data_IF_035836103951
#
_entry.id   IF_035836103951
#
_cell.length_a   1.000
_cell.length_b   1.000
_cell.length_c   1.000
_cell.angle_alpha   90.00
_cell.angle_beta   90.00
_cell.angle_gamma   90.00
#
_symmetry.space_group_name_H-M   'P 1'
#
loop_
_entity.id
_entity.type
_entity.pdbx_description
1 polymer ?
#
# COMPACT_ATOMS: atom_id res chain seq x y z
N UNK A 1 9.34 -48.43 20.42
CA UNK A 1 8.68 -47.37 20.27
C UNK A 1 7.45 -47.35 21.53
N UNK A 2 7.67 -45.93 21.87
CA UNK A 2 6.87 -45.70 23.63
C UNK A 2 5.15 -45.72 22.43
N UNK A 3 4.60 -46.72 23.78
CA UNK A 3 2.90 -46.98 23.09
C UNK A 3 1.97 -45.47 23.24
N UNK A 4 2.83 -45.01 24.43
CA UNK A 4 2.19 -43.52 24.39
C UNK A 4 2.39 -42.14 23.30
N UNK A 5 3.41 -42.21 22.43
CA UNK A 5 3.85 -41.61 21.40
C UNK A 5 2.90 -41.68 20.52
N UNK A 6 2.80 -43.19 20.40
CA UNK A 6 1.12 -43.33 19.03
C UNK A 6 0.09 -42.91 19.54
N UNK A 7 -0.82 -43.25 20.62
CA UNK A 7 -1.83 -42.53 21.54
C UNK A 7 -2.19 -41.15 21.71
N UNK A 8 -0.71 -40.44 21.44
CA UNK A 8 -0.60 -39.14 21.31
C UNK A 8 -1.02 -38.07 20.12
N UNK A 9 -0.30 -38.85 19.17
CA UNK A 9 -0.80 -38.91 17.73
C UNK A 9 -1.64 -39.02 16.87
N UNK A 10 -2.65 -40.44 17.53
CA UNK A 10 -3.98 -40.61 17.30
C UNK A 10 -4.95 -39.29 17.99
N UNK A 11 -5.09 -39.37 19.11
CA UNK A 11 -5.26 -38.13 19.79
C UNK A 11 -5.40 -37.08 19.24
N UNK A 12 -4.38 -36.24 18.78
CA UNK A 12 -4.14 -35.23 18.47
C UNK A 12 -4.80 -34.88 16.58
N UNK A 13 -4.17 -36.53 15.81
CA UNK A 13 -5.02 -36.27 14.68
C UNK A 13 -6.65 -36.32 14.25
N UNK A 14 -7.45 -37.41 15.77
CA UNK A 14 -8.66 -37.29 16.21
C UNK A 14 -9.30 -35.82 16.46
N UNK A 15 -8.67 -35.03 17.10
CA UNK A 15 -9.27 -33.81 17.72
C UNK A 15 -9.28 -32.55 16.31
N UNK A 16 -8.20 -32.97 15.25
CA UNK A 16 -8.13 -31.96 14.32
C UNK A 16 -9.08 -32.55 13.16
N UNK A 17 -9.85 -33.98 13.23
CA UNK A 17 -10.94 -33.98 12.39
C UNK A 17 -12.78 -33.66 13.21
N UNK A 18 -12.16 -33.28 14.38
CA UNK A 18 -13.56 -33.01 15.18
C UNK A 18 -14.28 -31.75 14.72
N UNK A 19 -15.17 -31.56 14.95
CA UNK A 19 -16.15 -30.34 14.70
C UNK A 19 -15.52 -29.13 15.38
N UNK A 20 -14.94 -29.33 16.67
CA UNK A 20 -14.29 -28.60 17.65
C UNK A 20 -13.10 -27.62 16.91
N UNK A 21 -12.46 -28.70 16.34
CA UNK A 21 -11.43 -28.02 15.52
C UNK A 21 -11.78 -27.51 14.17
N UNK A 22 -12.74 -27.77 13.23
CA UNK A 22 -13.55 -26.96 12.41
C UNK A 22 -14.14 -25.59 12.99
N UNK A 23 -14.49 -25.63 13.97
CA UNK A 23 -14.86 -24.21 14.61
C UNK A 23 -14.03 -23.35 14.99
N UNK A 24 -12.81 -23.88 15.69
CA UNK A 24 -11.59 -23.09 15.12
C UNK A 24 -10.58 -22.69 14.61
N UNK A 25 -10.55 -23.70 13.21
CA UNK A 25 -10.29 -22.99 12.05
C UNK A 25 -10.90 -21.84 11.58
N UNK A 26 -12.35 -22.15 11.25
CA UNK A 26 -13.20 -20.49 11.31
C UNK A 26 -12.52 -19.86 11.74
N UNK A 27 -12.99 -19.56 12.80
CA UNK A 27 -12.45 -18.33 14.01
C UNK A 27 -11.24 -17.88 13.36
N UNK A 28 -10.07 -18.98 12.89
CA UNK A 28 -8.63 -18.28 12.83
C UNK A 28 -8.49 -17.79 11.31
N UNK A 29 -9.39 -18.14 10.45
CA UNK A 29 -9.27 -17.65 8.82
C UNK A 29 -10.33 -16.72 9.10
N UNK A 30 -11.34 -16.28 9.55
CA UNK A 30 -12.00 -14.34 9.85
C UNK A 30 -10.97 -13.89 10.88
N UNK A 31 -10.34 -14.66 11.97
CA UNK A 31 -9.78 -13.51 12.56
C UNK A 31 -8.51 -13.08 12.34
N UNK A 32 -7.52 -13.71 11.36
CA UNK A 32 -6.58 -13.65 10.23
C UNK A 32 -6.45 -13.06 8.87
N UNK A 33 -8.01 -12.89 8.51
CA UNK A 33 -8.44 -12.49 7.39
C UNK A 33 -7.78 -13.57 6.45
N UNK A 34 -7.65 -15.04 6.41
CA UNK A 34 -7.39 -15.69 5.55
C UNK A 34 -8.53 -15.85 4.06
N UNK A 35 -7.41 -15.87 2.94
CA UNK A 35 -8.00 -16.60 1.73
C UNK A 35 -8.60 -18.17 1.68
N UNK A 36 -7.82 -18.56 2.71
CA UNK A 36 -7.66 -20.43 2.16
C UNK A 36 -9.00 -20.86 3.19
N UNK A 37 -9.74 -21.87 2.69
CA UNK A 37 -10.82 -22.89 3.32
C UNK A 37 -10.52 -23.18 5.01
N UNK A 38 -11.08 -23.10 5.56
CA UNK A 38 -10.88 -23.73 7.43
C UNK A 38 -10.17 -25.11 6.96
N UNK A 39 -11.20 -25.37 5.93
CA UNK A 39 -10.35 -27.34 5.80
C UNK A 39 -9.14 -27.45 5.28
N UNK A 40 -8.38 -26.70 4.39
CA UNK A 40 -7.08 -26.47 3.74
C UNK A 40 -6.39 -26.35 5.23
N UNK A 41 -6.69 -25.17 5.85
CA UNK A 41 -5.89 -24.81 7.45
C UNK A 41 -5.70 -26.22 8.06
N UNK A 42 -7.08 -27.00 8.43
CA UNK A 42 -7.27 -28.08 9.69
C UNK A 42 -6.39 -29.36 8.48
N UNK A 43 -6.04 -29.43 7.18
CA UNK A 43 -5.19 -30.45 6.40
C UNK A 43 -3.90 -30.16 6.56
N UNK A 44 -3.38 -28.84 6.33
CA UNK A 44 -2.09 -28.24 6.58
C UNK A 44 -1.46 -28.70 8.43
N UNK A 45 -2.22 -28.24 9.30
CA UNK A 45 -2.26 -28.76 10.52
C UNK A 45 -2.12 -30.26 10.68
N UNK A 46 -2.70 -30.80 10.56
CA UNK A 46 -2.37 -32.79 10.30
C UNK A 46 -1.51 -33.14 9.68
N UNK A 47 -0.81 -32.34 8.73
CA UNK A 47 0.61 -32.44 7.96
C UNK A 47 1.55 -32.45 9.08
N UNK A 48 1.04 -31.20 9.62
CA UNK A 48 2.82 -30.60 10.66
C UNK A 48 2.56 -31.44 11.84
N UNK A 49 1.40 -31.66 12.36
CA UNK A 49 1.52 -32.66 13.40
C UNK A 49 1.75 -34.13 13.74
N UNK A 50 1.48 -34.65 12.30
CA UNK A 50 1.60 -36.18 12.10
C UNK A 50 2.89 -36.12 12.01
N UNK A 51 3.45 -35.39 11.14
CA UNK A 51 5.19 -35.18 10.88
C UNK A 51 5.73 -35.06 11.76
N UNK A 52 5.53 -33.60 13.22
CA UNK A 52 6.20 -33.51 14.39
C UNK A 52 6.33 -34.81 15.33
N UNK A 53 4.70 -34.94 15.29
CA UNK A 53 5.12 -36.44 16.29
C UNK A 53 5.72 -37.74 16.06
N UNK A 54 5.47 -38.11 14.81
CA UNK A 54 6.18 -39.06 14.55
C UNK A 54 8.02 -38.93 14.21
N UNK A 55 8.42 -38.18 14.48
CA UNK A 55 9.90 -38.18 14.47
C UNK A 55 10.69 -37.82 16.43
N UNK A 56 9.48 -37.69 17.02
CA UNK A 56 9.25 -37.10 18.55
C UNK A 56 10.05 -38.67 18.89
N UNK A 57 10.76 -38.34 19.76
CA UNK A 57 11.74 -39.33 20.56
C UNK A 57 11.42 -39.59 21.60
N UNK A 58 10.31 -38.50 22.62
CA UNK A 58 9.84 -38.45 23.56
C UNK A 58 8.82 -37.60 23.75
N UNK A 59 7.49 -38.42 24.56
CA UNK A 59 6.02 -37.98 24.79
C UNK A 59 6.28 -36.40 25.19
N UNK A 60 4.35 -35.65 24.69
CA UNK A 60 4.51 -34.38 25.37
C UNK A 60 4.45 -34.37 27.05
N UNK A 61 4.88 -33.49 27.48
CA UNK A 61 4.74 -33.43 28.64
C UNK A 61 3.06 -32.96 29.42
N UNK A 62 2.68 -34.12 30.12
CA UNK A 62 1.68 -34.22 30.94
C UNK A 62 1.03 -35.41 31.23
N UNK A 63 0.19 -35.44 32.25
CA UNK A 63 -0.15 -36.48 33.06
C UNK A 63 -1.80 -37.20 31.94
N UNK A 64 -2.01 -36.49 31.16
CA UNK A 64 -3.55 -36.63 30.21
C UNK A 64 -3.08 -36.53 28.89
N UNK A 65 -3.13 -37.45 28.15
CA UNK A 65 -2.75 -37.66 27.21
C UNK A 65 -3.73 -37.29 25.89
N UNK A 66 -5.01 -37.19 26.64
CA UNK A 66 -6.10 -36.70 25.50
C UNK A 66 -5.73 -34.89 25.81
N UNK A 67 -5.46 -34.63 27.02
CA UNK A 67 -5.85 -32.90 26.79
C UNK A 67 -4.56 -31.99 26.18
N UNK A 68 -3.47 -32.76 26.36
CA UNK A 68 -2.25 -32.67 26.03
C UNK A 68 -2.17 -32.64 24.72
N UNK A 69 -2.52 -33.61 23.81
CA UNK A 69 -2.59 -34.21 22.40
C UNK A 69 -3.40 -33.01 22.07
N UNK A 70 -4.53 -32.87 22.22
CA UNK A 70 -5.48 -32.21 22.03
C UNK A 70 -5.12 -30.42 22.28
N UNK A 71 -4.26 -30.14 23.35
CA UNK A 71 -3.60 -28.61 23.21
C UNK A 71 -2.23 -28.54 22.30
N UNK A 72 -1.70 -29.39 22.08
CA UNK A 72 -1.11 -29.43 21.07
C UNK A 72 -1.39 -28.85 19.74
N UNK A 73 -2.18 -30.20 19.28
CA UNK A 73 -3.08 -29.62 17.62
C UNK A 73 -3.89 -28.75 17.74
N UNK A 74 -4.21 -27.87 18.59
CA UNK A 74 -5.02 -26.50 18.58
C UNK A 74 -3.87 -25.38 18.81
N UNK A 75 -2.36 -25.61 19.36
CA UNK A 75 -1.36 -24.77 19.12
C UNK A 75 -1.13 -24.52 17.39
N UNK A 76 -0.88 -25.72 17.03
CA UNK A 76 0.05 -26.28 15.99
C UNK A 76 -1.06 -25.49 14.74
N UNK A 77 -2.44 -25.54 14.91
CA UNK A 77 -3.22 -25.14 13.74
C UNK A 77 -3.25 -23.40 13.81
N UNK A 78 -3.31 -23.04 15.06
CA UNK A 78 -3.13 -21.41 15.86
C UNK A 78 -1.52 -20.84 14.90
N UNK A 79 -0.58 -21.73 14.70
CA UNK A 79 1.00 -21.27 14.21
C UNK A 79 0.61 -21.56 12.69
N UNK A 80 0.05 -22.68 11.82
CA UNK A 80 -0.28 -22.25 10.38
C UNK A 80 -0.97 -21.28 10.23
N UNK A 81 -2.11 -20.63 10.97
CA UNK A 81 -2.64 -19.82 10.76
C UNK A 81 -1.94 -18.85 10.86
N UNK A 82 -1.40 -18.06 11.73
CA UNK A 82 -0.37 -17.03 11.84
C UNK A 82 1.01 -16.76 10.82
N UNK A 83 1.48 -18.26 10.51
CA UNK A 83 2.10 -18.41 9.29
C UNK A 83 1.84 -18.35 7.67
N UNK A 84 0.77 -18.28 7.41
CA UNK A 84 -0.79 -18.23 6.31
C UNK A 84 -0.79 -16.80 6.42
N UNK A 85 -0.93 -16.11 7.58
CA UNK A 85 -1.39 -14.50 7.50
C UNK A 85 -0.01 -13.79 7.07
N UNK A 86 1.55 -14.58 7.85
CA UNK A 86 2.68 -13.74 7.84
C UNK A 86 3.06 -13.96 5.89
N UNK A 87 2.85 -14.97 5.34
CA UNK A 87 2.93 -15.07 3.87
C UNK A 87 2.20 -14.72 3.36
N UNK A 88 1.11 -14.54 3.23
CA UNK A 88 -0.07 -13.36 2.69
C UNK A 88 0.74 -12.06 2.62
N UNK A 89 0.63 -11.80 3.80
CA UNK A 89 1.56 -10.50 4.48
C UNK A 89 2.61 -10.08 3.16
N UNK A 90 3.83 -11.25 3.06
CA UNK A 90 4.39 -10.94 2.10
C UNK A 90 4.61 -10.56 0.74
N UNK A 91 3.38 -11.42 0.50
CA UNK A 91 2.80 -11.94 -0.69
C UNK A 91 2.55 -10.88 -1.44
N UNK A 92 1.79 -9.77 -0.73
CA UNK A 92 1.01 -8.96 -0.76
C UNK A 92 1.75 -7.79 -0.54
N UNK A 93 2.86 -7.69 -0.11
CA UNK A 93 4.18 -6.69 -0.32
C UNK A 93 4.68 -6.70 -1.37
N UNK A 94 5.45 -7.92 -1.80
CA UNK A 94 5.65 -8.40 -2.97
C UNK A 94 4.85 -8.07 -4.62
N UNK A 95 3.52 -8.57 -4.42
CA UNK A 95 2.82 -7.98 -4.92
C UNK A 95 2.94 -6.45 -5.72
N UNK A 96 2.79 -5.80 -4.70
CA UNK A 96 2.66 -4.60 -4.53
C UNK A 96 4.31 -3.83 -5.50
N UNK A 97 5.27 -4.64 -4.98
CA UNK A 97 6.75 -4.37 -5.26
C UNK A 97 7.08 -4.78 -6.85
N UNK A 98 6.19 -5.83 -6.98
CA UNK A 98 6.18 -6.62 -8.36
C UNK A 98 5.11 -5.48 -9.64
N UNK A 99 4.24 -4.71 -9.00
CA UNK A 99 3.45 -4.11 -9.72
C UNK A 99 4.20 -2.50 -9.55
N UNK A 100 4.76 -2.07 -8.75
CA UNK A 100 5.72 -1.02 -8.88
C UNK A 100 6.90 -1.65 -9.71
N UNK A 101 7.46 -2.58 -10.30
CA UNK A 101 8.49 -2.63 -10.98
C UNK A 101 7.97 -2.62 -12.11
N UNK A 102 6.61 -3.48 -12.60
CA UNK A 102 6.25 -3.68 -14.23
C UNK A 102 5.62 -2.61 -14.48
N UNK A 103 5.81 -2.00 -15.61
CA UNK A 103 5.87 -0.53 -16.31
C UNK A 103 4.31 -0.72 -16.53
N UNK A 104 3.55 -0.03 -16.01
CA UNK A 104 1.66 -0.48 -16.47
C UNK A 104 1.71 0.09 -17.41
N UNK A 105 1.97 -0.27 -18.67
CA UNK A 105 1.82 0.29 -20.38
C UNK A 105 -0.22 0.68 -20.29
N UNK A 106 0.46 1.91 -19.67
CA UNK A 106 -1.24 2.18 -20.25
C UNK A 106 -1.99 2.07 -21.91
N UNK A 107 -3.13 1.38 -21.87
CA UNK A 107 -3.43 1.02 -23.61
C UNK A 107 -3.55 2.34 -24.33
N UNK A 108 -3.05 2.16 -25.49
CA UNK A 108 -3.11 3.46 -26.70
C UNK A 108 -4.09 4.25 -26.03
N UNK A 109 -5.50 3.94 -26.09
CA UNK A 109 -6.19 4.92 -25.69
C UNK A 109 -6.49 5.50 -24.64
N UNK A 110 -6.22 5.34 -23.66
CA UNK A 110 -5.88 6.03 -21.95
C UNK A 110 -4.46 6.91 -22.17
N UNK A 111 -3.49 6.94 -22.91
CA UNK A 111 -1.81 7.51 -23.35
C UNK A 111 -3.00 8.94 -24.12
N UNK A 112 -3.94 8.39 -24.92
CA UNK A 112 -4.22 9.80 -25.83
C UNK A 112 -5.36 10.99 -24.79
N UNK A 113 -6.19 9.96 -24.20
CA UNK A 113 -7.31 10.74 -23.26
C UNK A 113 -6.03 11.37 -22.19
N UNK A 114 -5.25 11.20 -21.86
CA UNK A 114 -4.57 11.21 -20.75
C UNK A 114 -3.79 12.82 -21.13
N UNK A 115 -2.96 12.55 -22.31
CA UNK A 115 -2.45 13.82 -23.44
C UNK A 115 -3.56 14.88 -23.92
N UNK A 116 -4.32 14.54 -24.31
CA UNK A 116 -5.41 15.48 -24.32
C UNK A 116 -5.87 16.16 -23.14
N UNK A 117 -5.94 15.68 -22.38
CA UNK A 117 -6.62 16.05 -20.93
C UNK A 117 -5.88 17.29 -20.31
N UNK A 118 -4.06 16.39 -20.53
CA UNK A 118 -3.05 17.54 -20.01
C UNK A 118 -3.02 19.00 -21.04
N UNK A 119 -2.93 18.90 -22.51
CA UNK A 119 -2.74 19.83 -23.58
C UNK A 119 -4.10 20.99 -23.07
N UNK A 120 -5.16 20.17 -23.17
CA UNK A 120 -6.48 21.39 -22.72
C UNK A 120 -6.52 22.23 -21.43
N UNK A 121 -5.73 21.24 -20.28
CA UNK A 121 -5.34 22.21 -18.83
C UNK A 121 -4.37 22.94 -19.14
N UNK A 122 -3.55 22.78 -19.79
CA UNK A 122 -2.19 23.59 -20.53
C UNK A 122 -2.66 25.29 -20.77
N UNK A 123 -3.79 24.39 -22.01
CA UNK A 123 -4.54 25.81 -22.61
C UNK A 123 -5.37 26.80 -21.41
N UNK A 124 -6.28 26.17 -20.75
CA UNK A 124 -6.57 26.65 -19.55
C UNK A 124 -6.24 27.50 -18.57
N UNK A 125 -4.57 27.25 -18.69
CA UNK A 125 -3.90 27.80 -17.53
C UNK A 125 -3.14 28.86 -18.25
N UNK A 126 -2.84 28.81 -19.28
CA UNK A 126 -1.82 29.65 -20.47
C UNK A 126 -3.41 31.15 -20.54
N UNK A 127 -4.50 30.55 -20.98
CA UNK A 127 -5.27 31.53 -21.06
C UNK A 127 -5.98 32.77 -19.50
N UNK A 128 -5.91 31.77 -18.34
CA UNK A 128 -6.11 32.15 -16.83
C UNK A 128 -4.73 33.06 -16.72
N UNK A 129 -3.69 33.05 -17.26
CA UNK A 129 -2.42 33.96 -17.21
C UNK A 129 -2.46 35.02 -18.04
N UNK A 130 -3.26 34.48 -19.02
CA UNK A 130 -3.52 36.06 -20.16
C UNK A 130 -4.47 37.20 -19.58
N UNK A 131 -5.31 36.55 -18.84
CA UNK A 131 -6.72 36.90 -18.21
C UNK A 131 -6.09 38.16 -17.09
N UNK A 132 -5.18 37.32 -16.24
CA UNK A 132 -4.22 38.17 -15.24
C UNK A 132 -4.93 37.67 -14.09
N UNK A 133 -5.09 36.24 -13.59
CA UNK A 133 -5.54 35.70 -12.62
C UNK A 133 -5.12 36.48 -11.35
N UNK A 134 -5.69 37.38 -10.66
CA UNK A 134 -4.68 37.73 -9.46
C UNK A 134 -4.59 36.84 -8.40
N UNK A 135 -2.84 36.20 -8.29
CA UNK A 135 -2.67 35.97 -6.80
C UNK A 135 -2.03 37.04 -6.33
N UNK A 136 -2.08 37.63 -5.47
CA UNK A 136 -1.49 38.40 -4.45
C UNK A 136 0.25 37.79 -4.07
N UNK A 137 -0.27 36.39 -3.40
CA UNK A 137 0.99 36.22 -2.75
C UNK A 137 2.49 35.70 -3.39
N UNK A 138 2.29 35.77 -5.12
CA UNK A 138 3.43 35.54 -5.52
C UNK A 138 3.58 36.23 -7.25
N UNK A 139 4.88 36.52 -7.37
CA UNK A 139 5.23 36.93 -8.58
C UNK A 139 4.27 36.31 -9.70
N UNK A 140 3.72 36.77 -10.83
CA UNK A 140 2.77 36.17 -11.94
C UNK A 140 4.20 35.39 -13.00
N UNK A 141 4.82 35.86 -12.85
CA UNK A 141 6.61 34.70 -13.69
C UNK A 141 6.95 33.30 -12.97
N UNK A 142 6.89 33.86 -11.78
CA UNK A 142 6.73 32.75 -10.34
C UNK A 142 5.62 31.59 -10.82
N UNK A 143 4.49 32.12 -10.60
CA UNK A 143 3.28 30.93 -10.35
C UNK A 143 3.37 30.38 -12.11
N UNK A 144 3.81 30.95 -12.74
CA UNK A 144 3.62 30.52 -14.21
C UNK A 144 4.41 29.03 -14.64
N UNK A 145 5.72 30.02 -14.39
CA UNK A 145 6.99 28.54 -14.47
C UNK A 145 6.80 27.37 -13.26
N UNK A 146 6.06 27.83 -12.15
CA UNK A 146 5.92 27.33 -11.18
C UNK A 146 5.18 25.60 -11.73
N UNK A 147 3.66 26.62 -12.32
CA UNK A 147 2.50 25.40 -12.88
C UNK A 147 3.21 24.59 -13.86
N UNK A 148 4.04 25.25 -14.93
CA UNK A 148 4.17 24.60 -15.79
C UNK A 148 5.02 23.45 -15.53
N UNK A 149 6.33 23.85 -14.38
CA UNK A 149 7.20 22.69 -13.95
C UNK A 149 6.41 21.83 -13.82
N UNK A 150 5.36 21.85 -12.41
CA UNK A 150 4.67 21.13 -11.77
C UNK A 150 4.07 20.44 -13.19
N UNK A 151 3.21 20.82 -14.16
CA UNK A 151 2.53 20.14 -15.12
C UNK A 151 3.45 19.03 -15.40
N UNK A 152 4.71 19.18 -16.05
CA UNK A 152 5.77 18.55 -16.95
C UNK A 152 6.19 17.72 -15.95
N UNK A 153 6.16 17.87 -13.97
CA UNK A 153 6.68 16.64 -13.35
C UNK A 153 5.51 15.89 -13.74
N UNK A 154 4.11 16.35 -13.60
CA UNK A 154 3.20 15.37 -13.50
C UNK A 154 3.06 14.51 -14.54
N UNK A 155 3.35 15.18 -15.90
CA UNK A 155 3.95 14.38 -17.33
C UNK A 155 4.65 13.22 -17.24
N UNK A 156 5.75 13.32 -16.54
CA UNK A 156 7.34 12.38 -16.87
C UNK A 156 6.80 12.04 -15.67
N UNK A 157 6.62 12.33 -14.38
CA UNK A 157 6.51 11.37 -13.21
C UNK A 157 5.30 10.64 -13.02
N UNK A 158 3.91 11.01 -13.34
CA UNK A 158 2.59 10.39 -13.28
C UNK A 158 2.88 9.44 -13.95
N UNK A 159 3.96 8.58 -14.69
CA UNK A 159 4.07 7.77 -14.95
C UNK A 159 5.17 6.77 -14.15
N UNK A 160 5.41 7.28 -12.94
CA UNK A 160 6.05 6.30 -12.02
C UNK A 160 5.04 6.94 -10.55
N UNK A 161 5.23 5.61 -10.33
CA UNK A 161 4.21 5.52 -8.86
C UNK A 161 4.39 5.95 -8.10
N UNK A 162 5.58 6.74 -7.69
CA UNK A 162 6.31 7.55 -6.31
C UNK A 162 5.56 8.64 -5.64
N UNK A 163 4.56 8.55 -6.48
CA UNK A 163 3.30 9.53 -5.73
C UNK A 163 3.19 8.89 -4.44
N UNK A 164 2.90 7.53 -4.46
CA UNK A 164 2.19 7.02 -3.39
C UNK A 164 3.16 6.99 -1.78
N UNK A 165 4.73 6.86 -2.12
CA UNK A 165 5.39 7.38 -0.90
C UNK A 165 4.84 9.24 -0.36
N UNK A 166 4.69 8.90 0.48
CA UNK A 166 3.94 9.56 1.46
C UNK A 166 4.68 11.75 1.45
N UNK A 167 5.11 11.41 0.53
CA UNK A 167 5.99 12.95 0.70
C UNK A 167 5.50 13.79 -0.63
N UNK A 168 4.55 14.70 -0.51
CA UNK A 168 4.42 15.65 -0.85
C UNK A 168 5.53 16.72 -0.95
N UNK A 169 6.54 16.19 -1.07
CA UNK A 169 7.85 17.22 -1.43
C UNK A 169 8.40 17.43 -2.26
N UNK A 170 7.69 16.57 -3.55
CA UNK A 170 7.92 16.77 -4.73
C UNK A 170 7.33 18.11 -5.25
N UNK A 171 5.97 18.23 -5.12
CA UNK A 171 5.35 19.57 -5.47
C UNK A 171 6.17 20.58 -5.03
N UNK A 172 6.27 20.55 -3.36
CA UNK A 172 7.31 21.77 -2.71
C UNK A 172 8.55 22.21 -3.48
N UNK A 173 8.93 20.80 -3.90
CA UNK A 173 10.21 21.09 -4.70
C UNK A 173 10.36 21.92 -5.73
N UNK A 174 9.40 21.78 -6.51
CA UNK A 174 9.27 22.09 -7.68
C UNK A 174 9.55 23.61 -7.81
N UNK A 175 7.98 24.11 -6.64
CA UNK A 175 7.92 25.68 -6.55
C UNK A 175 9.41 26.10 -5.89
N UNK A 176 9.57 25.06 -5.01
CA UNK A 176 10.91 26.04 -4.64
C UNK A 176 12.33 26.18 -5.39
N UNK A 177 12.68 25.19 -6.44
CA UNK A 177 13.36 25.48 -7.72
C UNK A 177 13.40 26.23 -8.49
N UNK A 178 11.82 26.49 -9.30
CA UNK A 178 11.53 27.66 -9.84
C UNK A 178 11.69 29.07 -8.96
N UNK A 179 11.37 29.33 -7.62
CA UNK A 179 11.55 30.70 -7.00
C UNK A 179 13.01 31.02 -6.94
N UNK A 180 13.50 30.14 -6.11
CA UNK A 180 15.65 29.77 -6.48
C UNK A 180 15.72 30.39 -7.83
N UNK A 181 15.46 30.00 -8.79
CA UNK A 181 15.63 30.04 -10.34
C UNK A 181 15.65 31.92 -10.62
N UNK A 182 14.34 31.80 -10.28
CA UNK A 182 13.44 33.22 -10.92
C UNK A 182 13.81 34.82 -9.85
N UNK A 183 14.06 34.25 -8.46
CA UNK A 183 14.22 35.27 -7.88
C UNK A 183 15.38 35.18 -6.19
N UNK A 184 16.72 34.62 -7.14
CA UNK A 184 17.43 34.36 -5.97
C UNK A 184 17.69 35.65 -5.32
N UNK A 185 18.19 34.95 -4.24
CA UNK A 185 18.24 36.48 -3.27
C UNK A 185 18.40 35.75 -1.43
N UNK A 186 19.37 36.05 -0.81
CA UNK A 186 19.48 35.27 0.43
C UNK A 186 18.82 35.42 1.49
N UNK A 187 17.63 34.72 1.77
CA UNK A 187 16.48 34.93 2.15
C UNK A 187 16.85 33.53 3.36
N UNK A 188 16.30 34.14 4.41
CA UNK A 188 16.53 33.18 5.55
C UNK A 188 15.43 31.66 5.42
N UNK A 189 15.95 30.93 6.32
CA UNK A 189 14.95 29.84 5.78
C UNK A 189 13.91 29.78 5.97
N UNK A 190 13.21 30.22 6.92
CA UNK A 190 12.01 30.91 7.55
C UNK A 190 10.94 32.46 6.10
N UNK A 191 12.26 32.69 5.48
CA UNK A 191 11.43 33.44 4.98
C UNK A 191 11.46 32.66 3.56
N UNK A 192 12.24 32.25 3.28
CA UNK A 192 11.87 30.77 1.67
C UNK A 192 10.78 30.21 2.10
N UNK A 193 10.81 29.34 3.37
CA UNK A 193 9.14 28.87 3.52
C UNK A 193 8.26 29.40 3.53
N UNK A 194 8.19 30.49 4.17
CA UNK A 194 6.64 31.72 4.01
C UNK A 194 6.71 31.58 2.01
N UNK A 195 7.57 32.10 1.76
CA UNK A 195 7.36 32.52 0.16
C UNK A 195 7.02 31.21 -0.38
N UNK A 196 7.71 30.21 -0.67
CA UNK A 196 7.35 28.94 -0.81
C UNK A 196 5.73 28.72 -0.45
N UNK A 197 4.98 28.42 0.40
CA UNK A 197 3.68 28.29 1.21
C UNK A 197 2.69 29.47 -0.13
N UNK A 198 3.22 30.68 0.08
CA UNK A 198 2.41 31.66 -0.65
C UNK A 198 2.25 30.82 -2.05
N UNK A 199 3.89 31.23 -2.97
CA UNK A 199 3.21 30.64 -4.07
C UNK A 199 2.89 29.21 -4.11
N UNK A 200 2.73 28.46 -3.22
CA UNK A 200 1.79 27.17 -3.80
C UNK A 200 0.47 27.38 -3.47
N UNK A 201 -0.10 27.68 -2.81
CA UNK A 201 -1.49 28.25 -2.89
C UNK A 201 -1.64 29.05 -4.07
N UNK A 202 -0.88 30.00 -4.71
CA UNK A 202 -1.13 30.45 -5.68
C UNK A 202 -0.99 29.18 -6.83
N UNK A 203 -0.81 28.87 -7.45
CA UNK A 203 -0.34 27.65 -8.08
C UNK A 203 -1.29 26.41 -8.11
N UNK A 204 -1.90 25.87 -7.06
CA UNK A 204 -3.05 25.28 -6.63
C UNK A 204 -4.43 26.18 -7.07
N UNK A 205 -4.65 27.35 -6.45
CA UNK A 205 -5.29 27.97 -6.93
C UNK A 205 -5.59 28.01 -8.81
N UNK A 206 -4.60 28.32 -9.69
CA UNK A 206 -4.65 28.02 -10.52
C UNK A 206 -5.01 27.25 -11.79
N UNK A 207 -4.26 25.84 -10.58
CA UNK A 207 -4.83 24.80 -11.44
C UNK A 207 -5.86 24.57 -10.92
N UNK A 208 -6.32 24.43 -10.27
CA UNK A 208 -7.66 24.34 -9.39
C UNK A 208 -8.78 24.91 -10.10
N UNK A 209 -8.40 26.27 -10.87
CA UNK A 209 -9.26 27.34 -11.64
C UNK A 209 -9.28 26.36 -12.76
N UNK A 210 -8.00 25.79 -13.88
CA UNK A 210 -8.28 25.81 -14.89
C UNK A 210 -8.88 24.59 -15.00
N UNK A 211 -8.94 23.30 -14.36
CA UNK A 211 -8.87 21.98 -13.60
C UNK A 211 -11.09 22.24 -13.50
N UNK A 212 -11.26 23.89 -12.82
CA UNK A 212 -13.10 23.63 -12.93
C UNK A 212 -13.54 24.31 -14.54
N UNK A 213 -12.64 24.67 -15.29
CA UNK A 213 -12.68 25.16 -16.24
C UNK A 213 -12.96 24.11 -17.90
N UNK A 214 -12.08 23.33 -17.38
CA UNK A 214 -12.11 21.71 -18.32
C UNK A 214 -13.20 21.17 -17.54
N UNK A 215 -14.16 21.01 -16.63
CA UNK A 215 -14.94 20.56 -16.23
C UNK A 215 -15.13 19.37 -15.06
N UNK A 216 -13.27 18.96 -15.24
CA UNK A 216 -13.35 18.68 -13.65
C UNK A 216 -14.10 18.79 -12.29
N UNK A 217 -15.07 17.82 -11.87
CA UNK A 217 -15.23 18.11 -10.52
C UNK A 217 -14.97 17.36 -9.56
N UNK A 218 -14.24 17.48 -8.34
CA UNK A 218 -13.96 16.39 -7.53
C UNK A 218 -15.23 15.68 -6.79
N UNK A 219 -15.08 14.38 -7.33
CA UNK A 219 -16.43 13.54 -7.13
C UNK A 219 -16.11 13.13 -5.25
#
# INVERSE_FOLDING_TARGET
MDPRLVTQRDAAIAWLASDDARLTATRLVRKYGLSDDPDDLLSEAGVRVHESLSRRAEPLVGSDVQSVATKYAARSLGNVAIDNARRRARSKKYEVELAHTLPTQMGPERQVEAVVFIEELNAQVNELMRVGAPCPGCQKEVVFAATTEVMQLVLVEGNTTDASSGNADWFDDAIQTVIDRLSPGSSTAAARRKRRLRCKNCVMELLGTALRRIGYRRG
#
